data_IF_687711005174
#
_entry.id   IF_687711005174
#
_cell.length_a   1.000
_cell.length_b   1.000
_cell.length_c   1.000
_cell.angle_alpha   90.00
_cell.angle_beta   90.00
_cell.angle_gamma   90.00
#
_symmetry.space_group_name_H-M   'P 1'
#
loop_
_entity.id
_entity.type
_entity.pdbx_description
1 polymer ?
#
# COMPACT_ATOMS: atom_id res chain seq x y z
N UNK A 1 -1.91 12.87 -7.64
CA UNK A 1 -0.85 14.14 -8.49
C UNK A 1 0.66 13.87 -8.06
N UNK A 2 0.62 15.12 -6.89
CA UNK A 2 1.76 15.53 -6.49
C UNK A 2 2.70 14.65 -5.61
N UNK A 3 2.23 13.90 -4.83
CA UNK A 3 2.81 12.76 -4.32
C UNK A 3 3.62 11.82 -5.59
N UNK A 4 3.25 11.78 -6.41
CA UNK A 4 4.25 11.00 -7.40
C UNK A 4 5.02 12.03 -8.35
N UNK A 5 5.43 13.25 -7.34
CA UNK A 5 6.31 14.08 -8.47
C UNK A 5 8.08 13.23 -8.33
N UNK A 6 7.79 12.92 -7.04
CA UNK A 6 9.20 12.15 -6.66
C UNK A 6 9.63 10.71 -7.21
N UNK A 7 10.68 10.22 -7.81
CA UNK A 7 10.64 8.91 -8.30
C UNK A 7 11.06 8.13 -7.01
N UNK A 8 11.39 8.47 -5.97
CA UNK A 8 11.54 7.44 -5.11
C UNK A 8 10.70 7.11 -4.09
N UNK A 9 10.06 8.00 -4.23
CA UNK A 9 8.57 8.36 -3.51
C UNK A 9 7.33 7.55 -4.19
N UNK A 10 7.61 7.27 -5.51
CA UNK A 10 6.49 6.64 -6.52
C UNK A 10 6.95 5.41 -6.16
N UNK A 11 8.35 4.80 -6.36
CA UNK A 11 9.01 3.58 -6.09
C UNK A 11 8.60 2.93 -4.91
N UNK A 12 8.88 3.67 -3.77
CA UNK A 12 8.25 3.36 -2.08
C UNK A 12 6.90 2.87 -2.12
N UNK A 13 5.99 4.10 -2.63
CA UNK A 13 4.41 3.49 -2.69
C UNK A 13 4.08 2.63 -3.60
N UNK A 14 4.64 2.23 -4.43
CA UNK A 14 4.53 0.88 -5.83
C UNK A 14 4.78 -0.43 -4.53
N UNK A 15 6.13 -0.50 -3.90
CA UNK A 15 6.21 -1.66 -3.03
C UNK A 15 5.20 -1.10 -2.04
N UNK A 16 4.72 -0.53 -1.54
CA UNK A 16 3.66 -0.56 -0.35
C UNK A 16 2.91 -1.21 -0.84
N UNK A 17 1.96 -0.62 -2.44
CA UNK A 17 1.03 -1.42 -2.63
C UNK A 17 0.95 -2.96 -2.83
N UNK A 18 2.55 -2.95 -3.46
CA UNK A 18 2.59 -4.97 -4.19
C UNK A 18 2.60 -5.95 -2.23
N UNK A 19 3.13 -5.20 -1.22
CA UNK A 19 2.73 -5.87 0.12
C UNK A 19 1.12 -6.00 0.24
N UNK A 20 0.48 -4.71 0.28
CA UNK A 20 -1.10 -4.75 0.10
C UNK A 20 -1.61 -6.02 -0.42
N UNK A 21 -0.79 -5.74 -1.81
CA UNK A 21 -2.00 -6.91 -2.74
C UNK A 21 -1.28 -8.31 -2.30
N UNK A 22 -0.21 -8.67 -2.10
CA UNK A 22 0.31 -9.76 -1.48
C UNK A 22 -0.42 -10.53 -0.35
N UNK A 23 -0.33 -9.26 0.75
CA UNK A 23 -1.19 -9.90 1.90
C UNK A 23 -2.65 -9.98 1.91
N UNK A 24 -3.00 -9.78 0.57
CA UNK A 24 -4.82 -9.59 0.36
C UNK A 24 -5.17 -8.70 1.03
N UNK A 25 -4.47 -7.60 1.77
CA UNK A 25 -4.94 -6.33 1.81
C UNK A 25 -5.93 -5.34 0.94
N UNK A 26 -5.36 -5.36 -0.04
CA UNK A 26 -6.10 -5.08 -1.46
C UNK A 26 -6.09 -6.22 -2.43
N UNK A 27 -7.45 -6.71 -2.49
CA UNK A 27 -7.92 -7.37 -3.36
C UNK A 27 -8.12 -7.59 -4.84
N UNK A 28 -7.52 -8.22 -5.79
CA UNK A 28 -7.19 -8.11 -7.37
C UNK A 28 -8.12 -8.85 -7.60
N UNK A 29 -8.47 -8.58 -8.97
CA UNK A 29 -9.21 -9.47 -9.78
C UNK A 29 -7.90 -10.34 -10.51
N UNK A 30 -7.79 -11.78 -11.31
CA UNK A 30 -6.54 -11.77 -12.02
C UNK A 30 -6.54 -10.50 -13.12
N UNK A 31 -7.36 -10.57 -14.07
CA UNK A 31 -6.98 -9.41 -15.40
C UNK A 31 -5.92 -8.39 -14.33
N UNK A 32 -6.32 -7.68 -13.11
CA UNK A 32 -5.70 -6.87 -12.53
C UNK A 32 -4.14 -7.06 -12.07
N UNK A 33 -4.14 -8.51 -11.58
CA UNK A 33 -2.79 -9.11 -11.36
C UNK A 33 -1.62 -9.27 -11.84
N UNK A 34 -2.40 -9.29 -13.36
CA UNK A 34 -1.86 -9.53 -14.88
C UNK A 34 -0.92 -8.54 -14.91
N UNK A 35 -1.77 -7.15 -14.99
CA UNK A 35 -1.57 -5.77 -15.27
C UNK A 35 -0.83 -5.31 -14.46
N UNK A 36 -0.67 -5.12 -13.47
CA UNK A 36 -0.18 -4.70 -11.86
C UNK A 36 1.12 -5.49 -12.37
N UNK A 37 1.34 -6.93 -12.31
CA UNK A 37 2.45 -7.97 -12.49
C UNK A 37 3.49 -7.25 -13.64
N UNK A 38 2.54 -7.04 -14.98
CA UNK A 38 3.47 -6.36 -15.87
C UNK A 38 3.99 -5.17 -16.04
N UNK A 39 3.63 -4.40 -15.18
CA UNK A 39 4.06 -2.80 -14.85
C UNK A 39 5.19 -3.27 -13.77
N UNK A 40 5.01 -4.36 -12.94
CA UNK A 40 6.12 -4.18 -12.28
C UNK A 40 6.82 -4.92 -12.66
N UNK A 41 7.25 -6.05 -13.68
CA UNK A 41 7.76 -6.62 -14.31
C UNK A 41 9.09 -5.62 -15.13
N UNK A 42 8.18 -5.07 -16.09
CA UNK A 42 8.85 -3.40 -16.96
C UNK A 42 9.79 -2.85 -15.95
N UNK A 43 8.87 -2.24 -14.86
CA UNK A 43 9.66 -1.79 -13.64
C UNK A 43 10.64 -1.90 -13.62
N UNK A 44 11.12 -3.32 -12.96
CA UNK A 44 12.30 -3.84 -12.24
C UNK A 44 13.26 -4.44 -13.23
N UNK A 45 12.62 -5.29 -14.21
CA UNK A 45 13.49 -5.66 -14.83
C UNK A 45 13.97 -5.31 -16.37
N UNK A 46 13.46 -3.97 -16.56
CA UNK A 46 13.09 -2.71 -17.63
C UNK A 46 12.50 -4.32 -19.46
N UNK A 47 12.94 -3.71 -20.61
CA UNK A 47 12.13 -4.53 -21.57
C UNK A 47 12.77 -5.77 -21.70
N UNK A 48 11.65 -6.40 -22.15
CA UNK A 48 12.01 -7.42 -22.56
C UNK A 48 12.67 -7.96 -23.59
N UNK A 49 13.91 -8.72 -23.20
CA UNK A 49 14.66 -9.09 -24.29
C UNK A 49 14.48 -10.84 -24.23
N UNK A 50 14.54 -11.36 -25.52
CA UNK A 50 14.30 -12.81 -25.55
C UNK A 50 15.46 -13.71 -24.59
N UNK A 51 16.76 -12.90 -25.32
CA UNK A 51 18.19 -13.84 -25.25
C UNK A 51 18.45 -13.59 -23.80
N UNK A 52 17.90 -12.57 -22.66
CA UNK A 52 18.16 -12.59 -21.66
C UNK A 52 17.10 -13.14 -20.56
N UNK A 53 15.65 -12.46 -21.02
CA UNK A 53 15.13 -13.32 -20.56
C UNK A 53 14.07 -14.97 -20.75
N UNK A 54 14.59 -15.27 -21.77
CA UNK A 54 14.30 -16.43 -22.60
C UNK A 54 12.97 -16.52 -23.01
N UNK A 55 12.57 -17.31 -24.11
CA UNK A 55 11.04 -17.21 -24.56
C UNK A 55 10.22 -17.84 -23.62
N UNK A 56 9.92 -18.09 -22.77
CA UNK A 56 8.62 -18.19 -21.71
C UNK A 56 9.00 -17.41 -20.16
N UNK A 57 7.86 -17.78 -19.36
CA UNK A 57 7.43 -16.83 -18.72
C UNK A 57 8.22 -17.23 -16.99
N UNK A 58 9.37 -18.46 -17.35
CA UNK A 58 10.13 -18.89 -15.97
C UNK A 58 10.95 -17.33 -15.64
N UNK A 59 11.36 -16.59 -16.05
CA UNK A 59 11.97 -15.47 -15.43
C UNK A 59 11.17 -14.36 -14.24
N UNK A 60 9.59 -14.93 -14.85
CA UNK A 60 8.82 -14.65 -13.71
C UNK A 60 8.57 -14.98 -12.68
N UNK A 61 8.60 -16.05 -12.30
CA UNK A 61 9.00 -17.51 -11.41
C UNK A 61 9.13 -16.90 -10.05
N UNK A 62 10.23 -15.88 -9.89
CA UNK A 62 10.83 -15.63 -8.57
C UNK A 62 10.78 -14.14 -8.15
N UNK A 63 9.59 -13.65 -8.83
CA UNK A 63 8.57 -12.63 -8.69
C UNK A 63 7.38 -12.93 -7.96
N UNK A 64 6.89 -12.45 -6.68
CA UNK A 64 5.75 -12.67 -6.58
C UNK A 64 4.80 -11.65 -6.87
N UNK A 65 3.42 -12.00 -7.74
CA UNK A 65 2.68 -11.19 -7.98
C UNK A 65 1.42 -10.34 -7.86
N UNK A 66 1.33 -12.06 -7.13
CA UNK A 66 0.08 -12.34 -6.31
C UNK A 66 -0.25 -13.52 -5.37
N UNK A 67 -0.57 -13.34 -4.09
CA UNK A 67 -1.27 -14.30 -3.22
C UNK A 67 -0.70 -15.51 -3.43
N UNK A 68 -1.93 -15.85 -4.30
CA UNK A 68 -2.13 -17.52 -5.01
C UNK A 68 -1.13 -16.75 -6.84
N UNK A 69 -0.44 -17.72 -7.27
CA UNK A 69 0.50 -17.55 -9.01
C UNK A 69 0.35 -18.59 -9.12
N UNK A 70 -0.73 -18.76 -10.56
CA UNK A 70 -0.45 -19.95 -11.21
C UNK A 70 0.56 -19.95 -12.38
N UNK A 71 0.38 -20.34 -13.25
CA UNK A 71 1.18 -20.55 -14.48
C UNK A 71 0.64 -19.80 -15.51
N UNK A 72 -0.82 -19.93 -15.52
CA UNK A 72 -1.84 -18.91 -16.30
C UNK A 72 -1.65 -17.21 -16.00
N UNK A 73 -1.54 -17.09 -14.87
CA UNK A 73 -0.97 -15.92 -14.21
C UNK A 73 0.36 -15.04 -14.68
N UNK A 74 1.26 -16.20 -14.57
CA UNK A 74 2.70 -15.57 -15.16
C UNK A 74 2.48 -15.82 -16.60
N UNK A 75 1.97 -16.66 -17.67
CA UNK A 75 1.99 -16.36 -19.16
C UNK A 75 0.86 -15.67 -19.28
N UNK A 76 0.05 -14.87 -18.65
CA UNK A 76 -0.97 -13.37 -19.02
C UNK A 76 0.43 -12.08 -18.48
N UNK A 77 0.72 -12.76 -17.53
CA UNK A 77 2.03 -10.71 -17.17
C UNK A 77 3.12 -10.80 -18.17
N UNK A 78 3.73 -12.10 -18.77
CA UNK A 78 4.94 -12.51 -19.75
C UNK A 78 4.30 -11.63 -21.14
N UNK A 79 3.51 -11.90 -21.18
CA UNK A 79 2.42 -11.45 -22.63
C UNK A 79 2.14 -9.85 -22.61
N UNK A 80 1.69 -9.43 -21.50
CA UNK A 80 2.29 -8.47 -21.11
C UNK A 80 3.30 -7.69 -20.79
N UNK A 81 4.15 -7.36 -20.31
CA UNK A 81 5.27 -7.49 -20.48
C UNK A 81 6.10 -6.92 -21.78
N UNK A 82 5.98 -7.78 -22.73
CA UNK A 82 6.40 -7.95 -24.25
C UNK A 82 5.65 -6.63 -24.59
N UNK A 83 4.42 -5.67 -24.64
CA UNK A 83 3.91 -5.02 -25.36
C UNK A 83 3.93 -3.70 -23.97
N UNK A 84 4.89 -3.80 -23.18
CA UNK A 84 5.59 -2.42 -22.81
C UNK A 84 6.83 -2.04 -22.98
N UNK A 85 7.78 -2.57 -24.12
CA UNK A 85 8.81 -2.13 -24.78
C UNK A 85 8.74 -1.28 -24.37
N UNK A 86 9.71 -0.22 -24.55
CA UNK A 86 10.29 1.53 -24.59
C UNK A 86 9.65 2.13 -23.42
N UNK A 87 9.21 1.39 -22.53
CA UNK A 87 8.48 2.34 -21.52
C UNK A 87 9.68 2.41 -20.04
N UNK A 88 10.17 3.64 -19.82
CA UNK A 88 10.98 3.40 -18.78
C UNK A 88 10.14 3.12 -17.37
N UNK A 89 10.96 2.72 -16.38
CA UNK A 89 10.74 2.40 -15.13
C UNK A 89 10.14 3.31 -14.37
N UNK A 90 10.10 4.53 -14.34
CA UNK A 90 9.29 5.86 -14.12
C UNK A 90 7.71 6.31 -14.05
N UNK A 91 7.82 5.70 -15.80
CA UNK A 91 6.35 5.02 -16.53
C UNK A 91 5.82 4.71 -15.97
N UNK A 92 5.90 3.25 -15.98
CA UNK A 92 5.92 1.92 -15.44
C UNK A 92 5.52 1.91 -14.00
N UNK A 93 6.00 2.54 -13.23
CA UNK A 93 5.51 2.52 -12.10
C UNK A 93 4.28 3.55 -12.19
N UNK A 94 4.49 4.82 -12.69
CA UNK A 94 3.53 5.81 -12.68
C UNK A 94 1.89 4.89 -13.40
N UNK A 95 1.95 4.01 -14.09
CA UNK A 95 0.77 3.29 -14.92
C UNK A 95 0.42 2.31 -13.75
N UNK A 96 1.40 1.61 -13.12
CA UNK A 96 0.93 1.01 -11.70
C UNK A 96 0.25 1.52 -10.80
N UNK A 97 0.15 2.69 -10.34
CA UNK A 97 -0.03 3.46 -9.82
C UNK A 97 -1.96 4.05 -9.88
N UNK A 98 -1.75 4.21 -11.06
CA UNK A 98 -2.74 5.23 -12.04
C UNK A 98 -4.19 3.83 -11.92
N UNK A 99 -3.34 2.41 -12.27
CA UNK A 99 -4.20 1.48 -12.04
C UNK A 99 -4.86 1.20 -10.04
N UNK A 100 -4.04 0.86 -9.79
CA UNK A 100 -4.12 0.53 -8.04
C UNK A 100 -4.62 1.54 -7.80
N UNK A 101 -5.04 2.70 -8.38
CA UNK A 101 -6.12 3.94 -7.35
C UNK A 101 -7.51 3.66 -8.03
N UNK A 102 -7.47 2.69 -8.69
CA UNK A 102 -9.22 2.28 -8.77
C UNK A 102 -9.84 1.18 -8.59
N UNK A 103 -8.70 0.65 -7.48
CA UNK A 103 -8.98 -0.79 -6.80
C UNK A 103 -9.79 -0.08 -5.59
N UNK A 104 -11.39 -0.80 -4.85
CA UNK A 104 -12.24 -0.57 -4.63
C UNK A 104 -11.49 0.26 -2.76
N UNK A 105 -10.35 -0.85 -2.81
CA UNK A 105 -9.77 -1.14 -1.07
C UNK A 105 -8.26 0.03 -1.04
N UNK A 106 -7.92 0.86 -2.18
CA UNK A 106 -7.05 1.28 -2.33
C UNK A 106 -7.03 2.66 -1.44
N UNK A 107 -5.89 2.13 -0.47
CA UNK A 107 -5.71 3.70 0.75
C UNK A 107 -6.53 3.33 1.45
N UNK A 108 -7.33 2.70 1.64
CA UNK A 108 -8.22 1.70 2.96
C UNK A 108 -7.40 1.16 4.12
N UNK A 109 -8.13 1.53 5.07
CA UNK A 109 -6.75 0.85 6.00
C UNK A 109 -8.34 -0.17 7.38
N UNK A 110 -8.47 -1.17 7.23
CA UNK A 110 -9.84 -1.71 7.37
C UNK A 110 -9.50 -2.12 8.84
N UNK A 111 -10.69 -1.94 9.77
CA UNK A 111 -10.67 -2.69 11.31
C UNK A 111 -11.83 -2.86 11.10
N UNK A 112 -11.73 -4.48 11.69
CA UNK A 112 -12.81 -5.33 12.38
C UNK A 112 -14.08 -5.20 13.50
N UNK A 113 -15.02 -4.82 13.17
CA UNK A 113 -16.54 -4.27 14.01
C UNK A 113 -17.58 -5.06 13.59
N UNK A 114 -18.71 -4.71 14.64
CA UNK A 114 -19.94 -4.89 14.20
C UNK A 114 -21.26 -3.87 14.58
N UNK A 115 -21.88 -3.88 13.90
CA UNK A 115 -23.10 -2.72 13.90
C UNK A 115 -24.04 -3.09 15.01
N UNK A 116 -25.10 -2.06 14.92
CA UNK A 116 -26.01 -2.15 16.11
C UNK A 116 -26.93 -3.24 16.03
N UNK A 117 -26.85 -4.16 15.17
CA UNK A 117 -27.94 -5.15 15.21
C UNK A 117 -26.63 -6.40 15.48
N UNK A 118 -25.18 -6.08 15.61
CA UNK A 118 -24.40 -7.12 16.02
C UNK A 118 -23.72 -7.80 14.77
N UNK A 119 -24.08 -7.51 13.53
CA UNK A 119 -23.60 -7.81 12.21
C UNK A 119 -22.07 -8.03 12.14
N UNK A 120 -21.47 -8.43 11.20
CA UNK A 120 -19.98 -8.78 11.26
C UNK A 120 -19.61 -7.50 10.12
N UNK A 121 -18.71 -6.49 10.29
CA UNK A 121 -18.50 -5.41 9.17
C UNK A 121 -17.26 -5.09 9.72
N UNK A 122 -16.82 -4.44 8.68
CA UNK A 122 -15.29 -3.75 8.61
C UNK A 122 -15.26 -2.39 8.55
N UNK A 123 -15.19 -1.81 9.14
CA UNK A 123 -14.55 0.01 9.01
C UNK A 123 -13.61 0.43 8.10
N UNK A 124 -13.46 0.73 7.00
CA UNK A 124 -12.67 1.08 6.17
C UNK A 124 -12.23 2.74 6.51
N UNK A 125 -11.03 3.12 6.84
CA UNK A 125 -10.50 4.67 6.97
C UNK A 125 -9.67 4.90 5.54
N UNK A 126 -10.55 6.27 5.05
CA UNK A 126 -9.36 6.33 3.74
C UNK A 126 -9.42 7.96 3.76
N UNK A 127 -8.48 8.47 2.55
CA UNK A 127 -8.13 10.06 2.57
C UNK A 127 -9.91 10.83 2.22
N UNK A 128 -11.10 9.78 1.31
CA UNK A 128 -12.55 10.68 1.36
C UNK A 128 -13.53 10.42 2.34
N UNK A 129 -13.09 9.72 3.79
CA UNK A 129 -13.95 9.25 5.05
C UNK A 129 -14.20 7.81 5.18
N UNK A 130 -15.06 7.57 6.03
CA UNK A 130 -15.32 6.43 6.63
C UNK A 130 -16.36 5.48 5.45
N UNK A 131 -15.72 4.11 5.41
CA UNK A 131 -16.30 3.28 4.78
C UNK A 131 -16.83 2.25 5.93
N UNK A 132 -17.54 1.77 5.26
CA UNK A 132 -18.59 0.30 5.94
C UNK A 132 -18.56 -0.67 4.61
N UNK A 133 -17.61 -1.89 5.28
CA UNK A 133 -17.99 -3.02 4.34
C UNK A 133 -18.66 -4.22 5.12
N UNK A 134 -19.27 -5.13 3.92
CA UNK A 134 -20.25 -6.39 4.35
C UNK A 134 -19.11 -7.49 4.05
N UNK A 135 -18.75 -8.64 3.67
CA UNK A 135 -18.22 -9.30 2.93
C UNK A 135 -17.42 -8.89 1.59
N UNK A 136 -16.59 -7.86 2.12
CA UNK A 136 -15.86 -7.56 0.97
C UNK A 136 -16.19 -6.51 0.31
N UNK A 137 -18.01 -6.29 0.10
CA UNK A 137 -18.52 -5.20 -0.55
C UNK A 137 -18.57 -3.85 0.46
N UNK A 138 -18.64 -3.02 -0.65
CA UNK A 138 -18.84 -1.16 0.17
C UNK A 138 -19.97 -1.29 0.54
N UNK A 139 -20.26 -0.87 1.78
CA UNK A 139 -22.33 -1.01 1.95
C UNK A 139 -22.45 0.28 2.54
N UNK A 140 -21.81 1.25 2.87
CA UNK A 140 -21.73 2.95 3.01
C UNK A 140 -20.55 3.63 2.86
N UNK A 141 -20.63 4.82 2.69
CA UNK A 141 -19.45 5.53 2.68
C UNK A 141 -20.21 7.19 3.54
N UNK A 142 -19.51 7.39 4.66
CA UNK A 142 -19.34 8.38 5.77
C UNK A 142 -18.28 9.63 4.99
N UNK A 143 -18.50 10.72 3.83
CA UNK A 143 -17.92 12.14 3.39
C UNK A 143 -17.20 12.30 4.98
N UNK A 144 -16.12 12.85 4.88
CA UNK A 144 -15.15 13.60 6.17
C UNK A 144 -16.28 14.53 6.62
N UNK A 145 -16.91 15.43 5.16
CA UNK A 145 -17.93 16.72 5.56
C UNK A 145 -19.46 16.60 6.11
N UNK A 146 -19.85 15.28 6.19
CA UNK A 146 -20.86 14.55 6.77
C UNK A 146 -20.57 14.19 8.30
N UNK A 147 -19.77 14.34 8.71
CA UNK A 147 -19.06 13.84 9.66
C UNK A 147 -18.64 15.23 10.67
N UNK A 148 -19.35 15.40 11.89
CA UNK A 148 -20.09 16.48 12.69
C UNK A 148 -18.73 16.06 13.93
N UNK A 149 -18.78 14.68 14.70
CA UNK A 149 -17.72 14.71 15.87
C UNK A 149 -17.57 12.51 15.61
N UNK A 150 -16.20 13.05 15.68
CA UNK A 150 -15.56 11.04 15.69
C UNK A 150 -15.12 11.20 17.76
N UNK A 151 -15.77 10.06 18.15
CA UNK A 151 -15.64 9.15 19.53
C UNK A 151 -15.57 8.00 19.80
N UNK A 152 -14.98 8.13 20.79
CA UNK A 152 -14.81 6.49 21.17
C UNK A 152 -15.31 6.19 22.78
N UNK A 153 -15.83 5.42 23.16
CA UNK A 153 -16.23 5.10 25.02
C UNK A 153 -16.07 3.34 24.79
N UNK A 154 -15.21 2.83 25.74
CA UNK A 154 -14.71 1.80 26.20
C UNK A 154 -14.19 0.52 24.82
N UNK A 155 -15.35 -0.25 23.83
CA UNK A 155 -15.50 -0.75 22.79
C UNK A 155 -16.03 -0.37 21.80
N UNK A 156 -16.50 0.93 22.02
CA UNK A 156 -17.87 1.56 20.86
C UNK A 156 -16.57 2.53 20.08
N UNK A 157 -16.81 2.87 18.97
CA UNK A 157 -17.19 4.00 18.42
C UNK A 157 -17.81 4.53 17.45
N UNK A 158 -18.29 5.68 17.78
CA UNK A 158 -19.16 6.59 17.62
C UNK A 158 -18.89 7.76 16.55
N UNK A 159 -19.65 7.97 15.53
CA UNK A 159 -19.51 9.05 14.52
C UNK A 159 -21.19 9.58 14.68
N UNK A 160 -21.00 11.16 14.73
CA UNK A 160 -22.07 11.97 14.42
C UNK A 160 -22.26 12.86 13.10
N UNK A 161 -23.43 12.71 12.55
CA UNK A 161 -23.53 12.87 11.38
C UNK A 161 -23.87 14.42 11.43
N UNK A 162 -24.09 15.34 10.50
CA UNK A 162 -24.74 16.71 10.09
C UNK A 162 -26.10 16.26 10.13
N UNK A 163 -27.12 17.03 10.22
CA UNK A 163 -28.37 17.06 9.47
C UNK A 163 -28.52 17.30 8.01
N UNK A 164 -28.96 16.82 7.10
CA UNK A 164 -28.96 16.81 5.99
C UNK A 164 -30.52 17.03 5.89
N UNK A 165 -30.87 17.66 3.97
CA UNK A 165 -32.05 18.15 3.24
C UNK A 165 -33.08 17.19 4.12
N UNK A 166 -32.73 15.41 3.93
CA UNK A 166 -33.56 14.42 4.36
C UNK A 166 -33.53 13.76 5.39
N UNK A 167 -32.46 14.33 6.39
CA UNK A 167 -32.40 13.86 8.01
C UNK A 167 -32.21 15.27 9.11
N UNK A 168 -33.55 15.70 9.16
CA UNK A 168 -33.96 16.84 9.76
C UNK A 168 -33.19 16.68 11.12
N UNK A 169 -32.29 16.10 11.56
CA UNK A 169 -31.37 15.33 13.04
C UNK A 169 -30.40 15.11 13.16
N UNK A 170 -29.86 15.19 13.94
CA UNK A 170 -28.21 14.68 14.16
C UNK A 170 -28.61 13.67 14.43
N UNK A 171 -27.71 12.47 13.60
CA UNK A 171 -27.97 11.25 13.44
C UNK A 171 -26.43 10.69 14.31
N UNK A 172 -26.57 10.05 15.39
CA UNK A 172 -25.45 9.24 15.92
C UNK A 172 -25.31 8.04 15.52
N UNK A 173 -23.92 7.65 14.50
CA UNK A 173 -24.19 5.77 14.55
C UNK A 173 -23.02 5.30 15.94
N UNK A 174 -23.24 4.23 15.75
CA UNK A 174 -22.14 3.76 16.71
C UNK A 174 -21.50 2.06 16.26
N UNK A 175 -20.35 1.61 16.27
CA UNK A 175 -19.53 0.83 15.82
C UNK A 175 -19.41 -0.71 16.98
N UNK A 176 -19.14 -1.44 17.25
CA UNK A 176 -18.42 -2.23 18.43
C UNK A 176 -17.70 -3.24 18.20
N UNK A 177 -16.10 -2.86 19.01
CA UNK A 177 -14.57 -3.72 17.78
C UNK A 177 -14.37 -4.61 19.07
N UNK A 178 -13.46 -5.37 18.50
CA UNK A 178 -13.13 -6.16 19.08
C UNK A 178 -13.12 -5.96 20.97
N UNK A 179 -11.88 -4.83 20.92
CA UNK A 179 -11.14 -4.36 21.92
C UNK A 179 -11.36 -3.25 22.29
N UNK A 180 -11.07 -2.47 23.54
CA UNK A 180 -10.73 -1.27 23.67
C UNK A 180 -9.79 -0.39 22.72
N UNK A 181 -8.51 -1.39 22.71
CA UNK A 181 -7.39 -0.92 21.94
C UNK A 181 -7.52 -0.86 20.34
N UNK A 182 -8.51 -1.69 20.19
CA UNK A 182 -8.37 -1.26 18.63
C UNK A 182 -9.59 -0.14 18.38
N UNK A 183 -10.82 0.07 19.48
CA UNK A 183 -11.87 1.14 19.84
C UNK A 183 -10.57 2.48 19.29
N UNK A 184 -9.50 2.38 20.50
CA UNK A 184 -8.72 3.93 20.76
C UNK A 184 -7.95 3.50 19.18
N UNK A 185 -7.58 2.71 18.53
CA UNK A 185 -6.70 3.11 17.58
C UNK A 185 -7.49 3.39 16.19
N UNK A 186 -8.55 2.82 16.02
CA UNK A 186 -9.61 3.16 15.16
C UNK A 186 -10.23 5.08 14.76
N UNK A 187 -10.25 5.05 16.19
CA UNK A 187 -10.64 6.62 16.68
C UNK A 187 -9.15 7.52 16.27
N UNK A 188 -8.01 6.94 16.74
CA UNK A 188 -6.87 8.08 16.32
C UNK A 188 -6.40 8.09 15.04
N UNK A 189 -6.66 7.00 14.33
CA UNK A 189 -6.55 6.78 12.76
C UNK A 189 -7.89 7.83 12.34
N UNK A 190 -9.04 7.94 12.65
CA UNK A 190 -9.90 8.16 11.44
C UNK A 190 -9.58 9.61 11.85
N UNK A 191 -9.17 10.41 13.18
CA UNK A 191 -9.02 11.98 13.60
C UNK A 191 -7.52 11.84 12.66
N UNK A 192 -6.69 12.00 12.52
CA UNK A 192 -5.32 11.46 11.88
C UNK A 192 -6.21 11.63 10.43
N UNK A 193 -6.74 10.89 10.07
CA UNK A 193 -7.05 11.20 8.52
C UNK A 193 -7.72 12.28 8.04
N UNK A 194 -8.74 12.33 9.03
CA UNK A 194 -9.54 13.72 9.10
C UNK A 194 -8.71 15.24 8.77
N UNK A 195 -7.91 15.10 10.13
CA UNK A 195 -7.20 16.42 10.34
C UNK A 195 -6.35 16.20 8.91
N UNK A 196 -5.23 15.14 8.38
CA UNK A 196 -4.11 15.84 7.49
C UNK A 196 -4.83 15.84 6.38
N UNK A 197 -5.99 15.51 5.72
CA UNK A 197 -6.67 15.59 4.60
C UNK A 197 -7.58 16.86 4.64
N UNK A 198 -7.91 17.60 5.67
CA UNK A 198 -9.13 18.83 6.02
C UNK A 198 -8.14 20.00 6.30
N UNK A 199 -6.96 19.63 7.50
CA UNK A 199 -6.50 20.97 7.56
C UNK A 199 -5.33 21.63 6.86
N UNK A 200 -5.71 22.43 6.62
CA UNK A 200 -4.85 23.40 5.91
C UNK A 200 -3.15 24.04 6.54
N UNK A 201 -3.09 23.61 7.75
CA UNK A 201 -1.98 23.77 8.41
C UNK A 201 -2.25 23.04 9.43
N UNK A 202 -1.04 22.20 10.40
CA UNK A 202 -1.23 21.77 11.47
C UNK A 202 -1.83 22.73 12.47
N UNK A 203 -2.28 22.38 13.66
CA UNK A 203 -2.75 23.11 14.33
C UNK A 203 -2.21 23.19 15.23
N UNK A 204 -1.59 24.16 15.66
CA UNK A 204 -0.49 24.69 16.77
C UNK A 204 -0.60 24.22 18.25
N UNK A 205 0.22 23.65 18.79
CA UNK A 205 1.11 23.00 19.53
C UNK A 205 0.29 24.13 20.95
N UNK A 206 -0.88 24.38 21.10
CA UNK A 206 -1.11 25.52 22.44
C UNK A 206 -0.70 24.75 23.76
N UNK A 207 0.59 25.61 24.32
CA UNK A 207 1.13 25.09 25.70
C UNK A 207 0.00 24.25 26.56
N UNK A 208 0.48 22.95 26.97
CA UNK A 208 -0.18 22.03 28.07
C UNK A 208 -0.63 22.96 28.82
N UNK A 209 -1.76 23.30 29.36
CA UNK A 209 -2.22 23.59 30.70
C UNK A 209 -1.79 23.03 31.53
N UNK A 210 -1.87 23.38 32.73
CA UNK A 210 -0.81 23.25 34.25
C UNK A 210 -1.76 21.82 34.78
N UNK A 211 -2.99 21.79 34.49
CA UNK A 211 -3.86 20.89 35.11
C UNK A 211 -3.85 20.06 34.01
N UNK A 212 -3.95 18.24 34.64
CA UNK A 212 -3.89 17.11 34.20
C UNK A 212 -5.41 17.08 33.78
N UNK A 213 -5.81 17.17 32.41
CA UNK A 213 -7.03 16.30 32.20
C UNK A 213 -7.28 14.97 32.08
N UNK A 214 -7.86 14.46 33.06
CA UNK A 214 -8.16 12.61 32.92
C UNK A 214 -8.79 12.07 31.69
N UNK A 215 -8.86 12.83 30.49
CA UNK A 215 -9.05 12.87 29.24
C UNK A 215 -8.15 12.85 28.02
N UNK A 216 -7.96 11.77 27.61
CA UNK A 216 -6.92 11.38 25.82
C UNK A 216 -7.96 12.54 25.17
N UNK A 217 -7.33 13.81 25.22
CA UNK A 217 -7.82 14.34 23.52
C UNK A 217 -6.32 14.22 23.09
N UNK A 218 -6.82 13.35 22.73
CA UNK A 218 -5.67 13.13 20.50
C UNK A 218 -5.69 14.31 19.51
N UNK A 219 -4.57 14.68 19.43
CA UNK A 219 -5.01 16.04 18.40
C UNK A 219 -3.67 15.49 17.15
N UNK A 220 -3.79 15.96 16.44
CA UNK A 220 -3.06 15.54 15.08
C UNK A 220 -1.38 15.93 15.42
N UNK A 221 -0.51 15.63 15.17
CA UNK A 221 0.76 16.12 15.92
C UNK A 221 1.98 16.01 14.65
N UNK A 222 1.52 15.38 13.02
CA UNK A 222 2.23 15.83 12.20
C UNK A 222 2.86 16.60 11.65
N UNK A 223 3.74 17.12 11.41
CA UNK A 223 5.13 18.12 11.24
C UNK A 223 4.10 18.86 9.80
N UNK A 224 3.70 18.27 9.04
CA UNK A 224 2.58 18.97 7.53
C UNK A 224 1.62 18.43 7.70
N UNK A 225 0.51 19.17 6.95
CA UNK A 225 -0.44 18.69 6.39
C UNK A 225 -0.69 18.41 5.21
N UNK A 226 -1.73 17.41 4.46
CA UNK A 226 -1.58 17.30 3.20
C UNK A 226 -1.27 19.08 2.04
N UNK A 227 -2.06 20.05 2.62
CA UNK A 227 -2.15 21.02 1.52
C UNK A 227 -0.98 21.82 1.75
N UNK A 228 -0.14 21.59 2.87
CA UNK A 228 1.73 22.11 3.27
C UNK A 228 2.69 21.29 2.86
N UNK A 229 2.46 19.69 2.59
CA UNK A 229 3.14 18.91 1.92
C UNK A 229 3.12 19.12 0.55
N UNK A 230 1.85 19.60 -0.24
CA UNK A 230 1.59 20.10 -1.54
C UNK A 230 2.62 21.02 -1.76
N UNK A 231 2.82 21.84 -1.37
CA UNK A 231 3.35 23.59 -1.52
C UNK A 231 4.97 23.12 -1.46
N UNK A 232 5.46 22.42 -0.32
CA UNK A 232 6.81 21.84 -0.14
C UNK A 232 7.28 20.87 -1.28
N UNK A 233 6.84 20.07 -1.78
CA UNK A 233 7.46 19.53 -2.51
C UNK A 233 7.76 19.61 -4.24
N UNK A 234 7.71 21.11 -4.44
CA UNK A 234 7.84 21.80 -5.73
C UNK A 234 9.46 22.35 -6.50
N UNK A 235 10.46 22.14 -5.33
CA UNK A 235 11.52 22.38 -5.38
C UNK A 235 12.93 21.55 -5.18
N UNK A 236 12.63 20.24 -5.02
CA UNK A 236 13.44 19.39 -4.37
C UNK A 236 14.49 18.45 -5.65
N UNK A 237 15.48 18.22 -6.61
CA UNK A 237 15.54 17.22 -7.45
C UNK A 237 15.43 15.75 -6.95
N UNK A 238 15.20 14.92 -7.83
CA UNK A 238 15.08 13.54 -7.73
C UNK A 238 16.64 12.59 -7.38
N UNK A 239 16.08 12.33 -5.76
CA UNK A 239 17.24 11.43 -5.58
C UNK A 239 17.87 9.88 -6.40
N UNK A 240 19.00 9.50 -6.56
CA UNK A 240 19.27 8.65 -7.44
C UNK A 240 19.13 7.08 -6.27
N UNK A 241 18.45 6.76 -6.92
CA UNK A 241 18.35 5.39 -6.09
C UNK A 241 18.57 3.54 -6.84
N UNK A 242 18.63 3.15 -6.22
CA UNK A 242 18.66 1.77 -7.09
C UNK A 242 17.49 0.70 -6.41
N UNK A 243 16.94 0.04 -7.31
CA UNK A 243 15.44 -1.09 -7.60
C UNK A 243 16.25 -2.34 -6.63
N UNK A 244 15.67 -2.89 -5.77
CA UNK A 244 15.42 -3.91 -4.69
C UNK A 244 15.48 -5.40 -5.76
N UNK A 245 14.75 -5.31 -6.57
CA UNK A 245 15.22 -6.94 -7.25
C UNK A 245 16.44 -7.04 -8.17
N UNK A 246 17.30 -5.89 -8.40
CA UNK A 246 18.03 -5.52 -9.92
C UNK A 246 19.50 -6.25 -8.54
N UNK A 247 19.55 -5.84 -7.51
CA UNK A 247 20.09 -6.53 -6.36
C UNK A 247 20.56 -7.91 -6.12
N UNK A 248 19.06 -8.69 -6.77
CA UNK A 248 19.22 -10.13 -6.50
C UNK A 248 19.48 -10.92 -7.98
N UNK A 249 19.30 -10.34 -9.29
CA UNK A 249 19.38 -10.56 -9.95
C UNK A 249 21.14 -10.89 -10.37
N UNK A 250 21.65 -9.36 -10.05
CA UNK A 250 23.49 -9.37 -9.85
C UNK A 250 23.99 -10.31 -8.72
N UNK A 251 23.38 -10.52 -7.77
CA UNK A 251 24.12 -11.72 -6.91
C UNK A 251 23.91 -13.27 -7.70
N UNK A 252 22.44 -13.25 -8.30
CA UNK A 252 22.58 -14.63 -9.05
C UNK A 252 23.77 -14.59 -10.37
N UNK A 253 24.18 -13.68 -10.84
CA UNK A 253 24.72 -13.19 -11.78
C UNK A 253 26.44 -14.06 -11.68
N UNK A 254 26.92 -13.30 -10.39
CA UNK A 254 28.00 -13.52 -9.54
C UNK A 254 28.33 -14.75 -9.09
N UNK A 255 27.14 -15.47 -8.52
CA UNK A 255 27.34 -16.83 -8.29
C UNK A 255 27.83 -17.97 -9.33
N UNK A 256 27.21 -17.64 -10.69
CA UNK A 256 27.85 -18.09 -12.25
C UNK A 256 28.95 -18.35 -12.20
N UNK A 257 29.96 -17.36 -11.79
CA UNK A 257 31.49 -17.30 -12.31
C UNK A 257 32.56 -17.71 -11.15
N UNK A 258 32.11 -18.59 -10.37
CA UNK A 258 33.13 -19.42 -9.34
C UNK A 258 33.69 -20.72 -9.85
N UNK A 259 35.19 -20.26 -11.03
CA UNK A 259 35.77 -21.22 -11.36
C UNK A 259 36.20 -22.09 -10.12
N UNK A 260 35.04 -23.22 -9.69
CA UNK A 260 36.26 -24.27 -8.47
C UNK A 260 37.50 -24.83 -9.03
N UNK A 261 38.62 -24.34 -8.27
CA UNK A 261 39.56 -24.67 -8.01
C UNK A 261 39.99 -25.83 -7.58
N UNK A 262 39.47 -26.99 -8.33
CA UNK A 262 39.54 -28.38 -8.06
C UNK A 262 41.23 -28.47 -7.61
N UNK A 263 41.52 -29.00 -6.38
CA UNK A 263 42.76 -29.31 -6.18
C UNK A 263 43.37 -30.13 -6.66
N UNK A 264 44.73 -30.31 -6.82
CA UNK A 264 44.99 -31.55 -7.86
C UNK A 264 44.89 -32.90 -7.07
N UNK A 265 44.53 -33.89 -7.65
CA UNK A 265 44.54 -35.11 -7.25
C UNK A 265 45.78 -36.26 -6.49
N UNK A 266 45.81 -36.86 -5.52
CA UNK A 266 46.85 -37.74 -5.30
C UNK A 266 47.32 -38.48 -6.13
N UNK A 267 48.71 -38.49 -6.29
CA UNK A 267 49.13 -39.09 -7.20
C UNK A 267 49.20 -40.96 -6.51
N UNK A 268 48.45 -41.72 -7.40
CA UNK A 268 48.88 -43.34 -6.78
C UNK A 268 50.28 -43.51 -7.05
N UNK A 269 51.05 -44.38 -6.00
CA UNK A 269 52.47 -44.78 -5.85
C UNK A 269 52.40 -46.05 -7.10
N UNK A 270 53.48 -45.77 -7.76
CA UNK A 270 53.62 -46.62 -8.80
C UNK A 270 54.28 -47.86 -8.48
N UNK A 271 53.92 -49.17 -9.18
CA UNK A 271 54.70 -50.37 -8.80
C UNK A 271 56.64 -50.39 -8.48
N UNK A 272 56.82 -50.71 -7.51
CA UNK A 272 57.95 -51.59 -7.58
C UNK A 272 58.30 -53.21 -8.86
N UNK A 273 59.35 -53.13 -9.56
CA UNK A 273 59.77 -53.99 -9.45
C UNK A 273 60.91 -54.24 -8.78
#
# INVERSE_FOLDING_TARGET
>A
EYFYLNSLNRYQICLQIRNDILSGKLPCSFVTYALLGSYTAQAELGDYNEYEHGPSYHYLTDIKFAPVQDDELLRRIHEQHKRHKGQPPNAADLHFLENAKKLAMYGVDLHPAKDSENVDINIGVSANGLLIYRDKLRINRFAWPKILKISYKKRYFYIKLRPSDFDQYESTIGFKLPTYRAAKSLWKIAVEHHAFFRLRRPEEIRKRPIIPRFNSTFRYTGKYTYHQARQLLLDRPNPDFERSLNKRMTKSLDASGIEINRPPAPREPSPTN
#
